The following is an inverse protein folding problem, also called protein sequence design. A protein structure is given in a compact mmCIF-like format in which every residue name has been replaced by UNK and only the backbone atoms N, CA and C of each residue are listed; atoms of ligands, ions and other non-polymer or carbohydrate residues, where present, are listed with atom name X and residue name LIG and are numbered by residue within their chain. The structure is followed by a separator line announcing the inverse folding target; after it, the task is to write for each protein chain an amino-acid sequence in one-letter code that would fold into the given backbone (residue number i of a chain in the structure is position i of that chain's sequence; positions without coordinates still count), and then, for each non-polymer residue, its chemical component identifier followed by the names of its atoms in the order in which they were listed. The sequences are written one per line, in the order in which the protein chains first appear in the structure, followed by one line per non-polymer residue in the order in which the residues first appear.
data_IF_520267535376
#
_entry.id   IF_520267535376
#
_cell.length_a   1.000
_cell.length_b   1.000
_cell.length_c   1.000
_cell.angle_alpha   90.00
_cell.angle_beta   90.00
_cell.angle_gamma   90.00
#
_symmetry.space_group_name_H-M   'P 1'
#
loop_
_entity.id
_entity.type
_entity.pdbx_description
1 polymer ?
#
# COMPACT_ATOMS: atom_id res chain seq x y z
N UNK A 1 39.17 -67.84 -31.47
CA UNK A 1 40.19 -67.11 -32.08
C UNK A 1 39.66 -65.67 -32.86
N UNK A 2 40.87 -64.79 -32.21
CA UNK A 2 40.02 -63.55 -32.67
C UNK A 2 40.71 -63.01 -34.34
N UNK A 3 40.06 -61.46 -34.31
CA UNK A 3 40.49 -61.01 -35.26
C UNK A 3 39.98 -59.57 -34.91
N UNK A 4 40.85 -58.47 -34.37
CA UNK A 4 42.29 -57.40 -34.40
C UNK A 4 41.93 -56.34 -34.86
N UNK A 5 41.03 -55.47 -33.95
CA UNK A 5 41.90 -53.83 -34.28
C UNK A 5 43.13 -53.25 -34.58
N UNK A 6 43.86 -52.41 -34.62
CA UNK A 6 43.29 -51.40 -35.40
C UNK A 6 43.76 -50.15 -35.91
N UNK A 7 43.14 -49.12 -36.27
CA UNK A 7 43.71 -47.68 -36.48
C UNK A 7 44.60 -47.51 -37.81
N UNK A 8 45.34 -46.60 -37.90
CA UNK A 8 44.82 -45.27 -37.84
C UNK A 8 45.42 -44.12 -38.75
N UNK A 9 45.40 -42.75 -38.98
CA UNK A 9 45.93 -41.74 -39.02
C UNK A 9 45.45 -41.27 -40.44
N UNK A 10 45.75 -39.63 -41.03
CA UNK A 10 45.74 -38.34 -39.56
C UNK A 10 45.05 -37.25 -41.13
N UNK A 11 44.98 -36.12 -40.59
CA UNK A 11 45.33 -34.77 -41.06
C UNK A 11 45.23 -33.81 -39.84
N UNK A 12 46.52 -33.67 -38.92
CA UNK A 12 46.58 -32.39 -37.90
C UNK A 12 47.60 -31.45 -38.99
N UNK A 13 47.02 -29.87 -38.96
CA UNK A 13 47.51 -28.58 -38.82
C UNK A 13 48.49 -28.09 -39.72
N UNK A 14 49.05 -27.56 -40.26
CA UNK A 14 48.76 -25.73 -39.09
C UNK A 14 48.03 -24.44 -39.47
N UNK A 15 47.96 -23.75 -38.30
CA UNK A 15 47.67 -21.95 -38.91
C UNK A 15 49.17 -21.72 -39.50
N UNK A 16 49.69 -20.42 -39.63
CA UNK A 16 49.19 -19.01 -39.27
C UNK A 16 48.48 -17.86 -39.67
N UNK A 17 47.84 -16.97 -39.40
CA UNK A 17 48.53 -15.90 -38.90
C UNK A 17 47.46 -14.74 -38.17
N UNK A 18 47.94 -14.41 -37.19
CA UNK A 18 47.06 -12.94 -36.41
C UNK A 18 47.59 -12.13 -36.92
N UNK A 19 46.51 -11.14 -36.48
CA UNK A 19 46.82 -9.26 -36.98
C UNK A 19 47.00 -8.58 -35.81
N UNK A 20 48.09 -9.14 -35.12
CA UNK A 20 48.42 -8.13 -33.75
C UNK A 20 49.46 -7.62 -33.89
N UNK A 21 49.27 -6.13 -33.92
CA UNK A 21 50.00 -4.80 -33.11
C UNK A 21 51.03 -4.39 -33.95
N UNK A 22 52.19 -3.38 -33.54
CA UNK A 22 51.66 -2.13 -32.70
C UNK A 22 51.61 -0.45 -33.09
N UNK A 23 51.52 0.64 -32.80
CA UNK A 23 51.75 2.04 -32.27
C UNK A 23 53.26 2.01 -32.91
N UNK A 24 53.63 3.30 -32.97
CA UNK A 24 53.84 4.72 -32.43
C UNK A 24 53.69 5.85 -33.26
N UNK A 25 53.19 7.40 -32.79
CA UNK A 25 54.23 7.96 -32.05
C UNK A 25 54.04 9.58 -31.96
N UNK A 26 53.99 10.44 -31.58
CA UNK A 26 54.18 11.22 -30.42
C UNK A 26 54.30 12.47 -30.80
N UNK A 27 53.33 13.69 -30.69
CA UNK A 27 53.81 14.82 -30.88
C UNK A 27 53.41 15.83 -29.32
N UNK A 28 54.48 16.25 -28.53
CA UNK A 28 54.32 17.03 -27.25
C UNK A 28 54.91 18.34 -27.97
N UNK A 29 54.11 19.78 -26.99
CA UNK A 29 54.99 20.60 -26.24
C UNK A 29 55.50 21.78 -27.10
N UNK A 30 56.08 23.14 -26.95
CA UNK A 30 55.27 23.59 -25.66
C UNK A 30 54.70 25.35 -25.71
N UNK A 31 54.05 26.13 -24.41
CA UNK A 31 53.59 27.27 -24.06
C UNK A 31 54.57 28.45 -24.78
N UNK A 32 54.24 29.41 -24.59
CA UNK A 32 54.12 30.33 -23.62
C UNK A 32 53.07 31.34 -23.66
N UNK A 33 52.63 31.78 -22.06
CA UNK A 33 52.24 33.17 -21.42
C UNK A 33 53.69 33.61 -21.35
N UNK A 34 53.69 34.98 -21.64
CA UNK A 34 52.83 36.22 -20.25
C UNK A 34 52.79 37.26 -20.95
N UNK A 35 51.44 38.04 -20.74
CA UNK A 35 52.27 39.25 -19.27
C UNK A 35 51.13 39.60 -18.29
N UNK A 36 51.86 40.01 -17.08
CA UNK A 36 50.75 40.30 -16.41
C UNK A 36 51.61 42.18 -16.08
N UNK A 37 50.52 42.27 -14.98
CA UNK A 37 50.30 43.63 -14.57
C UNK A 37 49.38 44.70 -15.08
N UNK A 38 49.19 46.03 -13.90
CA UNK A 38 48.24 45.70 -12.43
C UNK A 38 47.41 46.69 -12.36
N UNK A 39 46.56 46.55 -11.40
CA UNK A 39 45.77 47.35 -10.47
C UNK A 39 45.77 49.15 -10.05
N UNK A 40 44.89 49.91 -9.40
CA UNK A 40 44.21 49.77 -8.18
C UNK A 40 42.93 49.44 -8.13
N UNK A 41 42.65 49.11 -6.86
CA UNK A 41 41.76 49.93 -6.17
C UNK A 41 41.05 51.37 -5.51
N UNK A 42 40.44 51.80 -5.16
CA UNK A 42 38.90 51.83 -4.26
C UNK A 42 38.47 52.43 -4.23
N UNK A 43 36.68 52.61 -4.20
CA UNK A 43 35.73 53.67 -3.39
C UNK A 43 34.63 52.65 -2.81
N UNK A 44 34.43 53.14 -1.76
CA UNK A 44 32.85 52.86 -0.40
C UNK A 44 32.45 53.93 -1.34
N UNK A 45 30.94 54.18 -1.00
CA UNK A 45 30.39 53.61 -0.12
C UNK A 45 28.63 53.79 -0.25
N UNK A 46 27.78 53.94 0.95
CA UNK A 46 26.48 53.15 1.11
C UNK A 46 25.31 53.24 0.73
N UNK A 47 24.52 52.54 0.80
CA UNK A 47 22.03 52.84 0.51
C UNK A 47 21.64 51.95 -0.34
N UNK A 48 20.78 51.28 -0.01
CA UNK A 48 19.34 50.88 0.67
C UNK A 48 18.56 50.13 -0.19
N UNK A 49 18.16 49.26 0.77
CA UNK A 49 17.25 47.98 0.17
C UNK A 49 15.75 48.85 0.23
N UNK A 50 14.54 47.92 -0.39
CA UNK A 50 14.56 46.68 -0.77
C UNK A 50 13.98 46.43 -2.24
N UNK A 51 14.02 45.03 -2.79
CA UNK A 51 12.75 44.40 -3.65
C UNK A 51 12.48 43.42 -4.07
N UNK A 52 11.70 43.19 -3.73
CA UNK A 52 11.21 41.69 -4.06
C UNK A 52 10.78 40.41 -4.60
N UNK A 53 10.88 39.41 -4.38
CA UNK A 53 10.45 38.36 -5.52
C UNK A 53 11.66 38.00 -6.62
N UNK A 54 11.24 36.32 -6.83
CA UNK A 54 10.12 35.05 -6.29
C UNK A 54 10.62 33.95 -5.50
N UNK A 55 9.70 33.40 -5.05
CA UNK A 55 9.92 32.05 -4.28
C UNK A 55 10.62 31.12 -5.39
N UNK A 56 11.92 30.48 -5.06
CA UNK A 56 11.69 29.15 -4.91
C UNK A 56 11.20 28.26 -4.43
N UNK A 57 10.14 27.55 -5.54
CA UNK A 57 9.52 26.07 -5.03
C UNK A 57 10.33 25.51 -4.19
N UNK A 58 9.83 25.11 -2.86
CA UNK A 58 10.86 23.98 -1.97
C UNK A 58 10.04 22.51 -2.22
N UNK A 59 10.75 21.91 -3.17
CA UNK A 59 11.07 20.64 -3.83
C UNK A 59 10.45 19.66 -2.35
N UNK A 60 8.59 19.27 -2.90
CA UNK A 60 7.82 18.84 -2.27
C UNK A 60 8.35 16.89 -2.45
N UNK A 61 9.03 16.36 -2.32
CA UNK A 61 9.18 15.04 -2.28
C UNK A 61 7.60 14.62 -1.19
N UNK A 62 6.43 14.08 -1.88
CA UNK A 62 5.46 13.03 -0.41
C UNK A 62 6.04 12.46 0.41
N UNK A 63 6.01 12.92 1.82
CA UNK A 63 6.25 12.22 2.91
C UNK A 63 5.61 10.81 2.88
N UNK A 64 6.53 9.60 3.02
CA UNK A 64 6.37 8.36 2.78
C UNK A 64 5.01 8.11 3.75
N UNK A 65 3.64 7.54 2.96
CA UNK A 65 2.58 7.44 3.96
C UNK A 65 2.85 6.84 5.22
N UNK A 66 3.08 7.06 6.32
CA UNK A 66 3.12 6.36 7.55
C UNK A 66 1.33 5.91 7.87
N UNK A 67 1.72 4.65 8.23
CA UNK A 67 0.32 4.34 8.48
C UNK A 67 -0.25 4.89 10.24
N UNK A 68 -0.97 5.42 9.98
CA UNK A 68 -2.40 6.34 10.54
C UNK A 68 -2.89 4.99 11.39
N UNK A 69 -2.86 5.35 12.80
CA UNK A 69 -4.28 4.29 13.32
C UNK A 69 -5.30 5.04 12.91
N UNK A 70 -6.34 4.09 11.95
CA UNK A 70 -7.23 4.45 11.11
C UNK A 70 -8.21 3.67 11.80
N UNK A 71 -8.01 2.92 12.70
CA UNK A 71 -9.94 1.88 13.02
C UNK A 71 -10.21 2.24 14.08
N UNK A 72 -11.57 2.66 14.07
CA UNK A 72 -12.60 3.53 15.08
C UNK A 72 -11.80 3.03 16.37
N UNK A 73 -11.76 1.65 16.27
CA UNK A 73 -11.31 0.99 17.53
C UNK A 73 -9.56 1.88 18.31
N UNK A 74 -9.08 2.02 17.47
CA UNK A 74 -7.92 3.00 17.69
C UNK A 74 -7.90 3.89 18.02
N UNK A 75 -9.04 5.09 17.80
CA UNK A 75 -9.52 6.07 18.10
C UNK A 75 -10.60 6.26 19.19
N UNK A 76 -11.64 5.32 19.79
CA UNK A 76 -12.33 5.26 20.98
C UNK A 76 -11.99 5.89 22.10
N UNK A 77 -10.97 5.65 22.46
CA UNK A 77 -10.48 5.84 24.02
C UNK A 77 -9.28 6.82 23.67
N UNK A 78 -8.90 8.08 22.74
CA UNK A 78 -7.85 8.98 22.50
C UNK A 78 -7.96 10.37 23.65
N UNK A 79 -7.16 10.94 24.39
CA UNK A 79 -7.56 11.63 25.22
C UNK A 79 -7.97 12.93 24.27
N UNK A 80 -8.28 14.19 24.92
CA UNK A 80 -9.14 15.22 24.39
C UNK A 80 -7.62 16.21 24.12
N UNK A 81 -7.16 16.47 23.19
CA UNK A 81 -6.07 17.06 22.96
C UNK A 81 -6.23 19.02 22.39
N UNK A 82 -5.51 19.64 23.20
CA UNK A 82 -4.95 20.91 22.83
C UNK A 82 -3.39 21.44 22.62
N UNK A 83 -3.40 22.68 22.70
CA UNK A 83 -2.12 23.02 22.29
C UNK A 83 -0.81 23.29 22.97
N UNK A 84 -1.43 22.94 24.37
CA UNK A 84 -0.62 22.32 25.46
C UNK A 84 -0.24 21.26 25.58
N UNK A 85 -1.08 19.96 24.99
CA UNK A 85 -1.01 18.88 25.33
C UNK A 85 0.77 18.29 24.34
N UNK A 86 1.56 17.19 25.05
CA UNK A 86 2.86 17.02 24.67
C UNK A 86 2.49 15.32 24.38
N UNK A 87 1.61 14.93 23.92
CA UNK A 87 1.51 13.08 23.62
C UNK A 87 1.64 12.90 22.74
N UNK A 88 3.34 13.08 22.08
CA UNK A 88 4.30 12.79 20.98
C UNK A 88 3.04 11.85 20.08
N UNK A 89 3.38 10.56 20.43
CA UNK A 89 2.60 9.36 19.68
C UNK A 89 1.11 9.88 19.14
N UNK A 90 0.00 9.98 20.33
CA UNK A 90 -0.79 10.29 20.02
C UNK A 90 -1.31 11.96 18.61
N UNK A 91 -0.47 12.65 19.17
CA UNK A 91 -0.24 13.71 18.49
C UNK A 91 0.26 13.52 16.88
N UNK A 92 1.35 12.60 16.54
CA UNK A 92 2.05 11.90 15.36
C UNK A 92 0.45 11.36 14.94
N UNK A 93 -0.15 10.55 15.26
CA UNK A 93 -1.75 9.83 15.10
C UNK A 93 -2.93 11.22 14.03
N UNK A 94 -2.76 12.31 15.11
CA UNK A 94 -3.74 13.23 14.65
C UNK A 94 -3.26 13.60 13.30
N UNK A 95 -1.88 14.62 12.94
CA UNK A 95 -1.06 14.78 12.25
C UNK A 95 -1.31 13.70 11.08
N UNK A 96 -1.26 12.35 11.36
CA UNK A 96 -1.13 11.57 10.05
C UNK A 96 -2.61 11.82 9.47
N UNK A 97 -3.78 11.53 10.56
CA UNK A 97 -4.91 11.80 10.47
C UNK A 97 -5.35 13.05 9.49
N UNK A 98 -5.12 13.93 10.20
CA UNK A 98 -5.43 14.98 8.97
C UNK A 98 -4.31 15.05 8.03
N UNK A 99 -3.61 15.03 7.92
CA UNK A 99 -2.90 14.78 6.51
C UNK A 99 -3.92 13.69 5.48
N UNK A 100 -4.37 12.29 6.02
CA UNK A 100 -5.04 11.38 4.92
C UNK A 100 -6.33 12.22 4.95
N UNK A 101 -7.32 13.03 5.30
CA UNK A 101 -8.21 13.51 5.10
C UNK A 101 -8.22 14.96 4.71
N UNK A 102 -7.21 15.40 4.73
CA UNK A 102 -7.74 17.22 4.11
C UNK A 102 -6.26 17.40 3.26
N UNK A 103 -5.07 16.82 2.79
CA UNK A 103 -4.20 16.92 2.35
C UNK A 103 -3.79 18.07 2.51
N UNK A 104 -3.90 18.77 3.33
CA UNK A 104 -3.24 20.06 4.71
C UNK A 104 -1.49 19.88 4.77
N UNK A 105 -0.82 18.77 4.40
CA UNK A 105 0.90 18.97 4.52
C UNK A 105 1.26 19.10 5.84
N UNK A 106 0.84 18.74 6.70
CA UNK A 106 1.41 18.60 7.94
C UNK A 106 2.70 17.94 8.06
N UNK A 107 3.73 18.40 8.86
CA UNK A 107 4.81 17.36 9.22
C UNK A 107 4.24 16.72 10.19
N UNK A 108 4.73 15.21 10.27
CA UNK A 108 4.12 14.42 10.97
C UNK A 108 5.33 14.53 12.52
N UNK A 109 5.38 15.19 13.30
CA UNK A 109 6.69 15.47 14.14
C UNK A 109 5.97 15.29 15.79
N UNK A 110 4.71 14.88 15.96
CA UNK A 110 3.79 15.17 17.10
C UNK A 110 4.08 16.44 17.63
N UNK A 111 3.95 17.88 17.09
CA UNK A 111 3.68 18.51 17.66
C UNK A 111 2.46 19.40 17.96
N UNK A 112 1.79 19.68 18.64
CA UNK A 112 0.55 20.55 18.84
C UNK A 112 0.84 21.83 18.04
N UNK A 113 1.85 21.87 17.08
CA UNK A 113 1.59 23.61 16.75
C UNK A 113 0.53 24.15 15.95
N UNK A 114 0.80 25.58 15.46
CA UNK A 114 -0.47 26.42 14.85
C UNK A 114 -0.72 25.75 13.86
N UNK A 115 -0.02 25.03 12.94
CA UNK A 115 -0.45 24.82 12.07
C UNK A 115 -1.33 23.64 11.83
N UNK A 116 -1.22 22.52 13.06
CA UNK A 116 -1.85 21.34 13.41
C UNK A 116 -3.55 22.30 14.36
N UNK A 117 -3.28 22.90 14.67
CA UNK A 117 -4.42 23.79 15.03
C UNK A 117 -5.23 23.91 14.30
N UNK A 118 -4.93 24.93 13.41
CA UNK A 118 -5.30 25.62 11.81
C UNK A 118 -5.96 24.42 11.30
N UNK A 119 -5.25 23.20 11.05
CA UNK A 119 -5.95 21.66 10.43
C UNK A 119 -6.99 21.39 11.56
N UNK A 120 -7.24 21.06 12.14
CA UNK A 120 -8.24 20.82 13.47
C UNK A 120 -9.43 21.81 13.38
N UNK A 121 -9.21 23.49 13.21
CA UNK A 121 -10.32 24.01 13.00
C UNK A 121 -10.89 24.05 11.58
N UNK A 122 -10.22 23.91 10.46
CA UNK A 122 -10.33 23.30 9.03
C UNK A 122 -11.16 21.91 9.12
N UNK A 123 -11.34 21.02 9.83
CA UNK A 123 -11.71 19.69 10.05
C UNK A 123 -12.81 20.15 10.59
N UNK A 124 -12.94 20.73 11.70
CA UNK A 124 -14.24 20.73 12.35
C UNK A 124 -15.19 21.86 11.84
N UNK A 125 -14.67 22.72 10.52
CA UNK A 125 -15.51 23.36 9.86
C UNK A 125 -16.05 22.56 8.89
N UNK A 126 -15.32 21.39 8.01
CA UNK A 126 -15.62 20.41 7.42
C UNK A 126 -17.19 20.05 7.70
N UNK A 127 -16.56 19.42 8.77
CA UNK A 127 -17.45 18.18 9.53
C UNK A 127 -18.62 18.66 10.23
N UNK A 128 -18.98 20.17 10.54
CA UNK A 128 -20.33 20.57 11.23
C UNK A 128 -20.14 20.47 12.59
N UNK A 129 -18.77 20.56 13.31
CA UNK A 129 -18.22 20.52 14.55
C UNK A 129 -18.35 21.77 15.38
N UNK A 130 -18.74 21.58 16.68
CA UNK A 130 -17.87 23.26 17.45
C UNK A 130 -16.37 23.37 16.72
N UNK A 131 -16.00 24.90 16.30
CA UNK A 131 -14.56 24.86 16.08
C UNK A 131 -13.57 25.77 16.91
N UNK A 132 -13.74 24.83 18.22
CA UNK A 132 -12.77 25.26 19.38
C UNK A 132 -11.62 25.02 19.01
N UNK A 133 -10.89 23.90 18.31
CA UNK A 133 -9.51 23.71 18.00
C UNK A 133 -8.88 22.52 18.72
N UNK A 134 -9.89 21.76 19.57
CA UNK A 134 -9.49 21.19 20.47
C UNK A 134 -10.08 19.94 19.87
N UNK A 135 -9.52 19.09 20.05
CA UNK A 135 -9.21 17.30 19.57
C UNK A 135 -10.28 16.76 20.40
N UNK A 136 -11.40 16.71 20.66
CA UNK A 136 -12.41 16.05 21.77
C UNK A 136 -12.97 14.93 20.90
N UNK A 137 -13.52 14.13 21.73
CA UNK A 137 -14.19 12.63 21.60
C UNK A 137 -14.48 12.59 19.86
N UNK A 138 -15.17 13.67 19.92
CA UNK A 138 -16.63 13.92 18.34
C UNK A 138 -15.66 14.04 17.49
N UNK A 139 -14.76 15.41 17.76
CA UNK A 139 -13.15 15.19 16.19
C UNK A 139 -12.78 14.02 16.15
N UNK A 140 -12.08 13.42 17.39
CA UNK A 140 -11.75 11.92 16.54
C UNK A 140 -12.55 11.46 16.10
N UNK A 141 -13.57 10.73 16.82
CA UNK A 141 -14.83 10.05 16.12
C UNK A 141 -14.81 10.13 14.39
N UNK A 142 -15.12 11.58 14.29
CA UNK A 142 -15.47 12.23 12.89
C UNK A 142 -13.76 11.94 12.08
N UNK A 143 -12.43 11.89 12.59
CA UNK A 143 -11.47 11.71 12.07
C UNK A 143 -10.87 10.48 11.75
N UNK A 144 -11.79 9.76 12.32
CA UNK A 144 -11.68 8.42 12.04
C UNK A 144 -12.70 7.62 11.99
N UNK A 145 -13.86 8.30 11.60
CA UNK A 145 -15.01 7.62 10.83
C UNK A 145 -15.34 8.90 9.60
N UNK A 146 -14.09 9.22 8.75
CA UNK A 146 -14.17 9.80 7.56
C UNK A 146 -14.29 8.40 6.57
N UNK A 147 -14.76 8.71 6.19
CA UNK A 147 -15.04 6.96 4.92
C UNK A 147 -13.46 6.76 4.73
N UNK A 148 -13.57 6.03 6.17
CA UNK A 148 -12.15 4.71 5.85
C UNK A 148 -12.46 4.19 4.07
N UNK A 149 -12.18 4.39 3.09
CA UNK A 149 -12.51 3.98 1.72
C UNK A 149 -12.67 2.18 1.26
N UNK A 150 -13.71 1.68 1.64
CA UNK A 150 -13.71 0.58 2.10
C UNK A 150 -12.61 -0.37 1.41
N UNK A 151 -11.68 0.17 0.26
CA UNK A 151 -10.37 -0.39 0.02
C UNK A 151 -9.22 -0.33 0.97
N UNK A 152 -9.24 0.86 1.94
CA UNK A 152 -8.33 0.81 3.22
C UNK A 152 -8.21 0.23 4.42
N UNK A 153 -10.15 -0.72 4.34
CA UNK A 153 -10.25 -1.51 5.48
C UNK A 153 -10.15 -2.80 4.71
N UNK A 154 -10.17 -3.01 4.03
CA UNK A 154 -9.47 -4.32 3.41
C UNK A 154 -8.01 -4.49 2.98
N UNK A 155 -7.26 -3.19 2.84
CA UNK A 155 -6.13 -3.06 2.68
C UNK A 155 -5.37 -3.88 4.23
N UNK A 156 -5.79 -3.02 5.47
CA UNK A 156 -5.59 -3.07 6.40
C UNK A 156 -5.92 -4.57 7.05
N UNK A 157 -6.55 -5.56 6.88
CA UNK A 157 -6.99 -6.98 7.12
C UNK A 157 -5.98 -7.64 6.89
N UNK A 158 -5.62 -7.32 5.24
CA UNK A 158 -4.96 -7.48 4.52
C UNK A 158 -3.47 -8.55 5.19
N UNK A 159 -2.99 -6.78 5.64
CA UNK A 159 -1.59 -6.50 5.98
C UNK A 159 -1.59 -7.48 7.66
N UNK A 160 -2.75 -7.20 8.27
CA UNK A 160 -2.93 -7.82 9.43
C UNK A 160 -2.75 -9.20 9.84
N UNK A 161 -3.95 -10.06 8.42
CA UNK A 161 -3.57 -11.01 8.12
C UNK A 161 -2.01 -12.24 8.13
N UNK A 162 -1.30 -11.13 7.13
CA UNK A 162 -0.23 -11.96 6.88
C UNK A 162 0.80 -11.66 7.94
N UNK A 163 0.75 -10.24 8.74
CA UNK A 163 1.89 -10.08 9.72
C UNK A 163 1.21 -11.29 11.31
N UNK A 164 0.37 -11.51 11.25
CA UNK A 164 -0.37 -12.98 12.07
C UNK A 164 0.32 -14.15 11.73
N UNK A 165 0.10 -14.35 10.11
CA UNK A 165 0.95 -16.00 10.13
C UNK A 165 2.48 -15.68 9.93
N UNK A 166 2.91 -14.67 9.55
CA UNK A 166 4.58 -14.56 10.06
C UNK A 166 4.88 -14.82 11.28
N UNK A 167 4.22 -13.83 12.35
CA UNK A 167 4.67 -14.31 13.87
C UNK A 167 3.99 -15.65 13.94
N UNK A 168 2.99 -16.37 13.67
CA UNK A 168 2.85 -17.76 13.73
C UNK A 168 3.86 -18.70 13.54
N UNK A 169 4.80 -18.15 12.55
CA UNK A 169 6.11 -18.90 11.87
C UNK A 169 5.69 -20.50 11.40
N UNK A 170 4.63 -19.71 10.44
CA UNK A 170 3.77 -21.11 9.66
C UNK A 170 4.92 -21.78 8.59
N UNK A 171 5.08 -23.29 9.01
CA UNK A 171 5.50 -23.76 7.87
C UNK A 171 4.88 -24.86 7.60
N UNK A 172 5.65 -25.26 6.14
CA UNK A 172 5.46 -27.10 6.04
C UNK A 172 5.63 -27.78 6.49
N UNK A 173 4.70 -28.82 6.55
CA UNK A 173 4.66 -29.86 7.45
C UNK A 173 4.35 -31.63 6.71
N UNK A 174 4.93 -31.79 6.24
CA UNK A 174 6.44 -32.02 6.36
C UNK A 174 6.90 -31.01 5.65
N UNK A 175 8.68 -30.61 6.30
CA UNK A 175 9.46 -29.48 5.48
C UNK A 175 9.53 -30.13 4.38
N UNK A 176 9.50 -29.21 3.17
CA UNK A 176 9.83 -29.56 1.80
C UNK A 176 8.75 -29.94 1.34
N UNK A 177 7.27 -29.88 1.24
CA UNK A 177 6.80 -30.99 0.86
C UNK A 177 5.49 -30.35 0.23
N UNK A 178 5.27 -28.69 0.43
CA UNK A 178 4.76 -27.76 -0.06
C UNK A 178 3.03 -28.52 0.57
N UNK A 179 3.16 -28.91 1.40
CA UNK A 179 1.70 -29.38 1.92
C UNK A 179 2.28 -28.95 4.09
N UNK A 180 0.75 -29.20 4.32
CA UNK A 180 0.60 -29.23 6.12
C UNK A 180 -0.65 -28.57 6.69
N UNK A 181 -0.81 -28.84 7.57
CA UNK A 181 -2.35 -28.07 8.25
C UNK A 181 -2.57 -26.90 7.41
N UNK A 182 -1.85 -26.05 7.88
CA UNK A 182 -2.37 -24.38 7.63
C UNK A 182 -1.94 -24.38 6.18
N UNK A 183 -0.91 -24.96 5.30
CA UNK A 183 -0.78 -24.66 3.98
C UNK A 183 -1.71 -25.47 3.37
N UNK A 184 -2.39 -26.10 3.62
CA UNK A 184 -3.57 -26.60 3.07
C UNK A 184 -4.80 -26.12 2.83
N UNK A 185 -4.99 -25.15 4.37
CA UNK A 185 -6.22 -24.27 4.44
C UNK A 185 -5.75 -22.96 3.72
N UNK A 186 -4.45 -22.79 2.91
CA UNK A 186 -4.27 -21.66 1.98
C UNK A 186 -4.06 -22.01 0.54
N UNK A 187 -4.00 -22.97 0.28
CA UNK A 187 -4.50 -24.09 -0.67
C UNK A 187 -5.56 -23.80 -1.29
N UNK A 188 -6.81 -24.47 -0.60
CA UNK A 188 -8.00 -24.59 -0.51
C UNK A 188 -8.73 -22.86 -0.97
N UNK A 189 -7.95 -21.50 -0.63
CA UNK A 189 -8.32 -20.83 -1.39
C UNK A 189 -8.71 -20.42 -2.95
N UNK A 190 -7.86 -21.43 -3.30
CA UNK A 190 -7.69 -21.60 -5.03
C UNK A 190 -8.85 -22.66 -5.39
N UNK A 191 -8.96 -22.46 -6.83
CA UNK A 191 -9.55 -23.75 -7.81
C UNK A 191 -8.81 -24.73 -7.82
N UNK A 192 -7.39 -24.51 -7.42
CA UNK A 192 -6.68 -25.65 -8.21
C UNK A 192 -7.16 -26.76 -6.73
N UNK A 193 -6.92 -28.19 -6.92
CA UNK A 193 -7.54 -28.94 -6.07
C UNK A 193 -6.05 -29.47 -5.10
N UNK A 194 -6.93 -29.55 -4.16
CA UNK A 194 -5.51 -30.07 -2.81
C UNK A 194 -4.80 -31.73 -3.50
N UNK A 195 -4.61 -31.75 -4.16
CA UNK A 195 -3.75 -33.38 -4.72
C UNK A 195 -2.16 -32.81 -4.18
N UNK A 196 -1.27 -33.57 -5.13
CA UNK A 196 0.24 -33.36 -4.74
C UNK A 196 0.39 -32.07 -4.64
N UNK A 197 1.79 -31.98 -3.88
CA UNK A 197 1.82 -30.48 -3.55
C UNK A 197 2.27 -30.30 -4.32
N UNK A 198 1.80 -28.68 -4.35
CA UNK A 198 1.95 -27.75 -5.44
C UNK A 198 2.50 -25.82 -5.05
N UNK A 199 3.35 -25.20 -5.53
CA UNK A 199 4.09 -23.98 -5.25
C UNK A 199 3.00 -23.07 -4.13
N UNK A 200 3.16 -22.68 -3.40
CA UNK A 200 1.87 -22.39 -2.18
C UNK A 200 1.68 -20.50 -2.24
N UNK A 201 2.43 -20.15 -2.55
CA UNK A 201 2.77 -18.34 -2.40
C UNK A 201 1.52 -17.71 -3.21
N UNK A 202 0.97 -17.97 -4.34
CA UNK A 202 -0.54 -17.31 -5.17
C UNK A 202 -0.99 -18.33 -3.93
N UNK A 203 -1.49 -18.97 -3.49
CA UNK A 203 -2.56 -19.69 -2.67
C UNK A 203 -2.82 -18.68 -1.16
N UNK A 204 -1.47 -18.58 -0.67
CA UNK A 204 -1.25 -17.31 0.48
C UNK A 204 -2.59 -16.26 0.06
N UNK A 205 -1.94 -15.61 -0.80
CA UNK A 205 -2.21 -14.33 -1.18
C UNK A 205 -3.84 -14.69 -1.29
N UNK A 206 -4.13 -15.64 -2.27
CA UNK A 206 -5.92 -16.06 -2.20
C UNK A 206 -6.27 -16.40 -1.13
N UNK A 207 -6.09 -16.77 0.22
CA UNK A 207 -6.77 -17.12 1.15
C UNK A 207 -6.51 -15.82 2.34
N UNK A 208 -5.33 -15.13 1.97
CA UNK A 208 -5.32 -13.51 2.39
C UNK A 208 -6.94 -12.85 2.13
N UNK A 209 -6.91 -12.38 0.70
CA UNK A 209 -8.29 -12.06 0.65
C UNK A 209 -9.63 -12.62 0.96
N UNK A 210 -9.73 -14.21 0.92
CA UNK A 210 -11.04 -14.59 1.32
C UNK A 210 -11.14 -14.76 2.45
N UNK A 211 -9.93 -14.28 3.05
CA UNK A 211 -10.26 -13.95 5.02
C UNK A 211 -10.61 -12.19 4.84
N UNK A 212 -9.70 -11.29 4.27
CA UNK A 212 -10.31 -10.26 4.40
C UNK A 212 -11.63 -9.69 4.02
N UNK A 213 -12.42 -10.43 3.19
CA UNK A 213 -13.46 -10.32 2.49
C UNK A 213 -14.67 -10.36 3.50
N UNK A 214 -14.30 -11.20 4.47
CA UNK A 214 -15.86 -11.76 4.75
C UNK A 214 -16.35 -10.81 5.45
N UNK A 215 -17.41 -10.66 5.84
CA UNK A 215 -18.60 -10.31 6.19
C UNK A 215 -19.02 -8.77 5.12
N UNK A 216 -18.63 -8.95 4.41
CA UNK A 216 -18.22 -7.69 3.36
C UNK A 216 -18.64 -8.30 1.60
N UNK A 217 -19.74 -7.73 1.15
CA UNK A 217 -19.17 -7.56 -0.17
C UNK A 217 -18.62 -6.60 -1.06
N UNK A 218 -17.68 -6.59 -2.25
CA UNK A 218 -17.03 -5.66 -2.86
C UNK A 218 -17.32 -5.83 -4.32
N UNK A 219 -16.97 -5.07 -4.98
CA UNK A 219 -17.26 -5.20 -6.42
C UNK A 219 -16.56 -5.77 -7.55
N UNK A 220 -15.45 -5.99 -6.83
CA UNK A 220 -14.77 -6.69 -7.74
C UNK A 220 -14.48 -8.30 -6.99
N UNK A 221 -14.05 -9.60 -7.81
CA UNK A 221 -14.09 -10.80 -6.98
C UNK A 221 -12.62 -11.38 -6.46
N UNK A 222 -12.56 -12.05 -5.67
CA UNK A 222 -11.37 -12.34 -5.17
C UNK A 222 -10.92 -13.44 -6.63
N UNK A 223 -9.43 -13.50 -6.15
CA UNK A 223 -8.65 -14.23 -6.90
C UNK A 223 -8.48 -15.41 -6.58
N UNK A 224 -8.25 -16.43 -7.12
CA UNK A 224 -8.39 -18.12 -7.01
C UNK A 224 -7.55 -18.44 -7.81
N UNK A 225 -6.51 -18.12 -8.31
CA UNK A 225 -5.92 -19.06 -9.17
C UNK A 225 -4.61 -19.73 -8.41
N UNK A 226 -3.82 -20.55 -8.58
CA UNK A 226 -2.60 -21.10 -8.12
C UNK A 226 -1.14 -20.60 -8.39
N UNK A 227 -1.30 -19.38 -9.80
CA UNK A 227 -0.38 -19.15 -10.29
C UNK A 227 0.27 -17.58 -9.97
N UNK A 228 1.37 -17.42 -9.68
CA UNK A 228 1.88 -16.14 -9.11
C UNK A 228 1.71 -14.98 -10.34
N UNK A 229 1.72 -14.87 -11.74
CA UNK A 229 1.57 -14.25 -12.37
C UNK A 229 0.06 -14.51 -12.74
N UNK A 230 -0.46 -15.36 -12.75
CA UNK A 230 -1.91 -15.19 -13.18
C UNK A 230 -2.97 -13.92 -12.32
N UNK A 231 -2.33 -13.64 -11.10
CA UNK A 231 -3.02 -12.49 -10.62
C UNK A 231 -2.75 -11.44 -11.42
N UNK A 232 -1.94 -11.37 -12.48
CA UNK A 232 -2.16 -9.87 -13.52
C UNK A 232 -3.37 -10.19 -14.17
N UNK A 233 -3.52 -11.46 -14.65
CA UNK A 233 -4.75 -12.03 -15.43
C UNK A 233 -5.86 -11.69 -14.67
N UNK A 234 -6.26 -11.91 -13.43
CA UNK A 234 -7.39 -11.65 -12.45
C UNK A 234 -7.84 -10.05 -12.51
N UNK A 235 -6.06 -9.42 -12.08
CA UNK A 235 -6.65 -7.75 -11.58
C UNK A 235 -7.07 -7.17 -13.05
N UNK A 236 -6.70 -7.61 -14.35
CA UNK A 236 -7.09 -7.30 -16.03
C UNK A 236 -8.53 -7.35 -15.82
N UNK A 237 -8.75 -8.40 -15.66
CA UNK A 237 -10.51 -9.02 -15.60
C UNK A 237 -11.68 -7.84 -14.71
N UNK A 238 -10.93 -6.88 -13.83
CA UNK A 238 -11.48 -6.52 -13.07
C UNK A 238 -11.92 -4.93 -13.59
N UNK A 239 -13.25 -4.86 -13.31
CA UNK A 239 -14.13 -3.11 -14.46
C UNK A 239 -13.66 -2.36 -12.95
N UNK A 240 -13.47 -2.70 -11.64
CA UNK A 240 -13.31 -1.90 -10.62
C UNK A 240 -12.23 -2.05 -9.52
N UNK A 241 -12.57 -1.54 -8.12
CA UNK A 241 -11.53 -2.31 -7.27
C UNK A 241 -10.58 -2.30 -6.98
N UNK A 242 -9.99 -2.94 -8.39
CA UNK A 242 -8.49 -3.03 -8.03
C UNK A 242 -7.70 -2.63 -9.66
N UNK A 243 -6.74 -2.45 -9.29
CA UNK A 243 -5.60 -1.53 -9.79
C UNK A 243 -4.39 -1.99 -10.41
N UNK A 244 -4.03 -2.71 -11.79
CA UNK A 244 -3.25 -3.23 -11.88
C UNK A 244 -1.87 -2.78 -12.75
N UNK A 245 -0.66 -2.50 -11.97
CA UNK A 245 0.41 -1.61 -12.99
C UNK A 245 1.61 -2.24 -13.09
N UNK A 246 2.02 -2.21 -14.32
CA UNK A 246 3.41 -2.92 -15.31
C UNK A 246 4.24 -2.18 -16.18
N UNK A 247 5.16 -1.89 -15.30
CA UNK A 247 6.40 -1.86 -14.88
C UNK A 247 5.00 -1.22 -13.84
N UNK A 248 5.21 -1.69 -12.24
CA UNK A 248 4.93 -1.29 -11.29
C UNK A 248 5.31 0.37 -11.07
N UNK A 249 6.17 0.61 -11.04
CA UNK A 249 6.43 2.47 -11.41
C UNK A 249 6.74 2.86 -10.57
N UNK A 250 7.65 2.29 -9.24
CA UNK A 250 7.78 2.43 -7.94
C UNK A 250 6.83 3.52 -7.20
N UNK A 251 5.58 3.18 -6.98
CA UNK A 251 4.90 3.58 -6.39
C UNK A 251 3.69 2.46 -5.32
N UNK A 252 4.80 1.99 -4.65
CA UNK A 252 4.43 0.42 -4.03
C UNK A 252 4.35 1.16 -2.90
N UNK A 253 2.75 0.37 -2.06
CA UNK A 253 2.61 1.20 -0.53
C UNK A 253 1.99 -0.34 0.24
N UNK A 254 1.84 -0.48 1.30
CA UNK A 254 1.40 -1.22 1.97
C UNK A 254 -0.24 -1.89 1.46
N UNK A 255 -0.37 -3.19 1.23
CA UNK A 255 -1.50 -4.07 0.83
C UNK A 255 -1.60 -3.92 -0.56
N UNK A 256 -0.62 -3.27 -1.38
CA UNK A 256 0.11 -3.78 -2.84
C UNK A 256 0.32 -5.57 -2.53
N UNK A 257 -0.35 -6.14 -3.55
CA UNK A 257 0.16 -7.54 -4.08
C UNK A 257 1.06 -7.16 -5.14
N UNK A 258 2.32 -7.77 -4.75
CA UNK A 258 3.55 -7.43 -5.77
C UNK A 258 3.65 -9.05 -6.57
N UNK A 259 4.09 -8.90 -7.59
CA UNK A 259 4.16 -10.50 -8.21
C UNK A 259 5.59 -9.80 -8.95
N UNK A 260 6.42 -10.82 -8.81
CA UNK A 260 7.82 -10.91 -8.98
C UNK A 260 8.22 -11.38 -10.05
N UNK A 261 9.48 -11.01 -10.94
CA UNK A 261 10.02 -11.62 -12.38
C UNK A 261 10.50 -12.87 -12.25
N UNK A 262 10.89 -13.10 -11.05
CA UNK A 262 10.99 -14.44 -10.65
C UNK A 262 9.51 -15.30 -10.22
N UNK A 263 8.74 -16.40 -10.80
CA UNK A 263 7.17 -16.78 -10.65
C UNK A 263 7.16 -16.46 -9.03
N UNK A 264 6.75 -15.70 -8.06
CA UNK A 264 6.57 -15.28 -6.72
C UNK A 264 6.04 -14.28 -6.82
N UNK A 265 5.11 -14.22 -6.07
CA UNK A 265 4.06 -13.41 -5.28
C UNK A 265 3.87 -12.64 -3.66
N UNK A 266 3.72 -11.86 -3.58
CA UNK A 266 3.93 -11.23 -2.44
C UNK A 266 2.76 -10.18 -1.68
N UNK A 267 2.96 -9.67 0.09
CA UNK A 267 1.98 -8.72 -0.11
C UNK A 267 3.18 -7.68 0.52
N UNK A 268 3.21 -6.20 -0.21
CA UNK A 268 3.61 -5.63 0.21
C UNK A 268 3.55 -5.03 1.60
N UNK A 269 4.29 -4.64 2.94
CA UNK A 269 3.98 -3.67 4.30
C UNK A 269 4.29 -2.61 4.11
N UNK A 270 5.21 -2.12 3.18
CA UNK A 270 5.56 -0.54 3.69
C UNK A 270 5.65 -0.42 2.09
N UNK A 271 5.94 1.48 2.07
CA UNK A 271 6.36 2.08 0.90
C UNK A 271 7.96 1.85 0.76
N UNK A 272 8.38 1.77 -0.71
CA UNK A 272 9.89 1.98 -0.61
C UNK A 272 11.05 3.17 -0.33
N UNK A 273 11.75 2.23 0.99
CA UNK A 273 12.92 3.35 1.06
C UNK A 273 13.81 4.12 -0.01
N UNK A 274 14.34 4.90 0.64
CA UNK A 274 15.50 5.86 -0.59
C UNK A 274 16.27 5.08 -0.87
N UNK A 275 16.61 3.41 -0.93
CA UNK A 275 17.59 2.87 -1.27
C UNK A 275 16.52 1.82 -2.47
N UNK A 276 15.54 2.11 -2.74
CA UNK A 276 14.51 0.82 -3.13
C UNK A 276 13.97 -0.60 -2.86
N UNK A 277 14.21 -0.20 -1.84
CA UNK A 277 13.70 -1.17 -1.00
C UNK A 277 12.38 -1.59 -0.39
N UNK A 278 11.47 -2.44 0.01
CA UNK A 278 10.47 -2.70 0.36
C UNK A 278 10.42 -3.86 1.56
N UNK A 279 9.47 -3.93 2.01
CA UNK A 279 9.10 -5.04 2.86
C UNK A 279 8.14 -5.84 2.53
N UNK A 280 8.16 -7.47 2.38
CA UNK A 280 7.01 -8.07 2.16
C UNK A 280 6.70 -9.09 2.82
N UNK A 281 5.72 -9.93 3.10
CA UNK A 281 5.30 -11.20 3.40
C UNK A 281 4.87 -12.15 2.30
N UNK A 282 5.67 -13.44 2.72
CA UNK A 282 5.61 -14.20 1.42
C UNK A 282 5.22 -15.01 1.63
N UNK A 283 4.33 -16.34 1.47
CA UNK A 283 4.27 -17.62 1.53
C UNK A 283 5.03 -18.26 0.44
N UNK A 284 5.45 -19.79 1.00
CA UNK A 284 6.21 -20.40 -0.14
C UNK A 284 7.69 -19.88 -0.28
N UNK A 285 7.86 -19.10 0.78
CA UNK A 285 9.40 -19.07 0.65
C UNK A 285 9.88 -19.26 1.95
N UNK A 286 11.72 -19.09 1.84
CA UNK A 286 12.61 -19.48 3.10
C UNK A 286 12.71 -18.37 4.11
N UNK A 287 13.37 -18.21 4.79
CA UNK A 287 13.73 -17.60 6.15
C UNK A 287 15.41 -16.45 5.63
N UNK A 288 15.95 -17.16 4.72
CA UNK A 288 17.40 -16.79 4.14
C UNK A 288 16.83 -16.65 3.09
N UNK A 289 15.63 -16.62 2.01
CA UNK A 289 15.63 -16.33 0.57
C UNK A 289 16.10 -16.96 0.01
N UNK A 290 16.89 -18.01 0.22
CA UNK A 290 16.95 -19.32 -0.84
C UNK A 290 16.33 -20.47 -0.95
N UNK A 291 16.12 -20.39 -2.45
CA UNK A 291 15.13 -21.67 -3.12
C UNK A 291 15.93 -22.92 -2.87
N UNK A 292 16.92 -22.95 -2.16
CA UNK A 292 17.50 -24.49 -1.91
C UNK A 292 17.13 -25.09 -0.13
N UNK A 293 16.45 -24.24 0.31
CA UNK A 293 16.62 -24.34 1.89
C UNK A 293 15.22 -25.67 2.12
N UNK A 294 15.47 -27.01 2.97
CA UNK A 294 14.19 -27.47 2.78
C UNK A 294 13.50 -26.94 3.89
N UNK A 295 13.15 -25.49 4.13
CA UNK A 295 12.00 -25.19 5.16
C UNK A 295 11.20 -23.94 4.55
N UNK A 296 10.11 -24.14 3.99
CA UNK A 296 9.30 -22.66 3.13
C UNK A 296 8.20 -22.94 4.05
N UNK A 297 7.48 -21.33 4.17
CA UNK A 297 7.00 -20.90 5.61
C UNK A 297 6.67 -19.63 4.76
N UNK A 298 5.83 -18.90 6.03
CA UNK A 298 5.01 -17.38 6.11
C UNK A 298 6.82 -16.97 6.60
N UNK A 299 7.05 -15.95 5.50
CA UNK A 299 8.50 -15.25 6.19
C UNK A 299 7.96 -13.44 5.89
N UNK A 300 8.76 -12.81 6.21
CA UNK A 300 8.82 -11.27 5.94
C UNK A 300 10.49 -11.45 5.13
N UNK A 301 9.98 -10.56 4.17
CA UNK A 301 11.21 -10.45 3.12
C UNK A 301 11.45 -8.68 3.47
N UNK A 302 12.72 -8.57 2.88
CA UNK A 302 13.20 -7.26 2.20
C UNK A 302 13.51 -7.56 0.63
N UNK A 303 12.81 -6.86 -0.24
CA UNK A 303 13.13 -7.21 -1.60
C UNK A 303 12.99 -5.87 -2.55
N UNK A 304 14.09 -5.85 -3.05
CA UNK A 304 14.60 -4.35 -4.18
C UNK A 304 13.37 -4.40 -5.27
N UNK A 305 12.62 -2.81 -5.18
CA UNK A 305 11.96 -2.71 -6.43
C UNK A 305 12.65 -3.50 -8.16
N UNK A 306 13.88 -3.06 -8.39
CA UNK A 306 13.91 -4.30 -9.23
C UNK A 306 13.78 -5.48 -9.52
N UNK A 307 13.48 -6.24 -8.90
CA UNK A 307 13.02 -8.04 -8.90
C UNK A 307 11.60 -8.15 -8.73
N UNK A 308 10.94 -6.61 -8.98
CA UNK A 308 9.15 -6.88 -8.94
C UNK A 308 8.81 -6.19 -10.19
N UNK A 309 8.07 -7.57 -10.73
CA UNK A 309 7.03 -7.29 -11.87
C UNK A 309 6.28 -6.05 -12.20
N UNK A 310 5.39 -6.37 -11.34
CA UNK A 310 4.13 -5.39 -11.47
C UNK A 310 3.43 -5.77 -10.01
N UNK A 311 2.53 -4.30 -9.41
CA UNK A 311 2.04 -4.35 -8.82
C UNK A 311 0.52 -4.19 -8.89
N UNK A 312 0.24 -4.81 -7.76
CA UNK A 312 -1.99 -4.98 -7.93
C UNK A 312 -2.05 -4.06 -6.75
N UNK A 313 -3.06 -3.53 -6.87
CA UNK A 313 -3.53 -2.27 -6.06
C UNK A 313 -5.21 -3.00 -5.68
N UNK A 314 -5.47 -2.39 -4.42
CA UNK A 314 -6.63 -2.69 -3.58
C UNK A 314 -7.33 -1.22 -4.00
N UNK A 315 -8.55 -0.80 -4.87
CA UNK A 315 -8.59 0.49 -5.27
C UNK A 315 -9.78 1.08 -4.44
N UNK A 316 -10.61 2.09 -4.53
CA UNK A 316 -12.03 2.67 -4.15
C UNK A 316 -12.64 1.83 -5.49
N UNK A 317 -13.88 1.60 -5.62
CA UNK A 317 -15.06 1.63 -6.50
C UNK A 317 -14.81 3.43 -7.34
N UNK A 318 -14.29 3.19 -8.51
CA UNK A 318 -14.57 4.16 -9.04
C UNK A 318 -15.36 3.43 -10.39
N UNK A 319 -16.42 2.69 -10.33
CA UNK A 319 -17.42 2.19 -11.22
C UNK A 319 -18.38 3.48 -11.18
N UNK A 320 -18.76 4.25 -10.92
CA UNK A 320 -19.51 4.96 -10.54
C UNK A 320 -19.27 6.28 -11.52
N UNK A 321 -18.07 7.02 -11.35
CA UNK A 321 -17.64 8.10 -11.70
C UNK A 321 -17.02 7.91 -13.76
N UNK A 322 -16.83 6.60 -13.93
CA UNK A 322 -17.05 6.24 -14.86
C UNK A 322 -17.96 6.66 -16.16
N UNK A 323 -18.98 6.18 -15.41
CA UNK A 323 -20.17 6.87 -16.21
C UNK A 323 -20.77 8.35 -16.09
N UNK A 324 -19.99 9.19 -15.06
CA UNK A 324 -20.31 10.66 -14.86
C UNK A 324 -19.53 11.52 -15.58
N UNK A 325 -18.13 10.96 -16.24
CA UNK A 325 -17.18 11.73 -17.17
C UNK A 325 -17.56 12.20 -18.64
N UNK A 326 -19.49 11.69 -19.00
CA UNK A 326 -20.38 11.99 -19.91
C UNK A 326 -21.12 12.83 -19.42
N UNK A 327 -21.58 13.35 -18.31
CA UNK A 327 -23.09 14.45 -17.66
C UNK A 327 -22.36 15.72 -17.36
N UNK A 328 -23.19 16.47 -17.94
CA UNK A 328 -22.56 18.09 -18.04
C UNK A 328 -22.41 18.58 -16.23
N UNK A 329 -21.95 19.17 -16.01
CA UNK A 329 -21.82 20.35 -14.93
C UNK A 329 -22.68 20.25 -14.37
N UNK A 330 -23.99 21.32 -14.45
CA UNK A 330 -25.56 21.39 -14.00
C UNK A 330 -26.23 20.06 -13.09
N UNK A 331 -25.78 18.70 -13.39
CA UNK A 331 -26.22 17.69 -12.90
C UNK A 331 -25.42 17.28 -11.74
N UNK A 332 -24.15 17.75 -11.48
CA UNK A 332 -23.28 17.05 -10.36
C UNK A 332 -23.55 17.83 -9.51
N UNK A 333 -24.79 18.85 -9.57
CA UNK A 333 -25.22 19.78 -8.34
C UNK A 333 -26.87 19.09 -7.38
N UNK A 334 -27.23 18.18 -8.51
CA UNK A 334 -29.00 17.38 -8.11
C UNK A 334 -28.17 16.22 -7.51
N UNK A 335 -27.26 15.66 -7.64
CA UNK A 335 -26.51 14.30 -6.67
C UNK A 335 -26.21 14.75 -5.51
N UNK A 336 -25.37 15.71 -4.94
CA UNK A 336 -24.90 16.31 -3.68
C UNK A 336 -26.12 16.45 -2.66
N UNK A 337 -27.39 16.77 -3.53
CA UNK A 337 -28.04 16.83 -2.75
C UNK A 337 -28.84 15.62 -2.08
N UNK A 338 -29.36 14.98 -3.06
CA UNK A 338 -30.20 13.60 -3.05
C UNK A 338 -29.07 12.85 -1.95
N UNK A 339 -27.75 12.45 -1.89
CA UNK A 339 -26.84 11.58 -1.08
C UNK A 339 -27.12 11.88 0.30
N UNK A 340 -27.45 13.49 0.85
CA UNK A 340 -27.77 13.67 1.51
C UNK A 340 -29.02 13.11 2.31
N UNK A 341 -30.13 13.26 1.56
CA UNK A 341 -31.15 12.96 1.82
C UNK A 341 -31.33 11.40 2.23
N UNK A 342 -30.48 10.76 1.21
CA UNK A 342 -30.54 9.17 1.65
C UNK A 342 -29.66 8.93 3.21
N UNK A 343 -29.06 9.52 3.22
CA UNK A 343 -28.20 9.12 4.52
C UNK A 343 -29.41 9.52 5.57
N UNK A 344 -30.07 10.64 5.38
CA UNK A 344 -31.26 10.39 6.61
C UNK A 344 -32.33 9.60 6.33
N UNK A 345 -32.83 9.45 5.56
CA UNK A 345 -33.89 8.47 5.70
C UNK A 345 -33.51 6.95 6.14
N UNK A 346 -32.34 6.35 6.24
CA UNK A 346 -32.10 5.24 6.62
C UNK A 346 -31.75 5.58 8.41
N UNK A 347 -31.77 6.60 8.84
CA UNK A 347 -32.02 6.69 10.60
C UNK A 347 -32.69 6.94 11.02
N UNK A 348 -33.87 7.46 10.14
CA UNK A 348 -35.69 7.24 10.60
C UNK A 348 -35.93 5.89 10.79
N UNK A 349 -35.51 4.81 10.05
CA UNK A 349 -35.77 3.60 9.68
C UNK A 349 -35.38 2.66 10.77
N UNK A 350 -34.19 3.53 11.26
CA UNK A 350 -33.77 1.92 12.91
C UNK A 350 -34.73 2.94 14.23
N UNK A 351 -34.93 3.55 14.21
CA UNK A 351 -35.94 4.35 15.53
C UNK A 351 -37.36 3.77 15.52
N UNK A 352 -38.35 2.97 14.41
CA UNK A 352 -39.88 2.45 14.34
C UNK A 352 -39.16 1.25 14.92
N UNK A 353 -38.34 0.73 14.74
CA UNK A 353 -38.11 -0.82 15.06
C UNK A 353 -37.98 -0.96 16.38
N UNK A 354 -37.86 -0.71 17.37
CA UNK A 354 -37.62 -0.43 18.56
C UNK A 354 -38.64 -0.68 20.08
N UNK A 355 -39.79 0.26 19.19
CA UNK A 355 -40.93 0.30 19.90
C UNK A 355 -42.47 -0.37 19.62
N UNK A 356 -42.25 -1.69 19.40
CA UNK A 356 -42.99 -2.97 18.96
C UNK A 356 -42.59 -4.20 19.66
N UNK A 357 -41.57 -4.60 20.55
CA UNK A 357 -41.47 -5.16 21.67
C UNK A 357 -41.74 -5.23 22.97
N UNK A 358 -42.71 -4.59 23.97
CA UNK A 358 -43.16 -4.94 25.15
C UNK A 358 -44.77 -4.82 25.19
N UNK A 359 -45.25 -5.77 24.72
CA UNK A 359 -46.75 -5.89 25.36
C UNK A 359 -47.38 -7.14 25.09
N UNK A 360 -47.21 -8.33 25.44
CA UNK A 360 -47.70 -9.51 25.42
C UNK A 360 -47.68 -10.40 27.04
N UNK A 361 -48.27 -10.26 27.95
CA UNK A 361 -48.83 -11.37 29.62
C UNK A 361 -49.36 -10.46 30.04
N UNK A 362 -50.59 -11.36 30.92
CA UNK A 362 -51.68 -11.52 31.61
C UNK A 362 -52.96 -10.59 31.34
N UNK A 363 -54.19 -11.15 31.50
CA UNK A 363 -54.22 -12.02 31.73
C UNK A 363 -55.94 -12.78 31.47
N UNK A 364 -56.31 -14.48 31.42
CA UNK A 364 -57.15 -15.07 31.47
C UNK A 364 -57.99 -14.92 32.78
N UNK A 365 -59.40 -14.44 32.83
CA UNK A 365 -60.42 -15.28 33.73
C UNK A 365 -61.98 -14.05 33.50
N UNK A 366 -62.70 -14.69 33.30
CA UNK A 366 -64.15 -14.78 33.82
C UNK A 366 -65.25 -13.99 33.36
N UNK A 367 -66.31 -14.45 32.46
CA UNK A 367 -67.77 -14.19 33.00
C UNK A 367 -68.28 -13.35 32.12
N UNK A 368 -69.28 -14.09 31.55
CA UNK A 368 -70.79 -14.28 31.68
C UNK A 368 -71.39 -12.86 31.18
N UNK A 369 -72.60 -13.74 30.70
CA UNK A 369 -74.23 -13.28 30.19
C UNK A 369 -74.86 -13.08 29.25
N UNK A 370 -75.79 -14.15 28.97
CA UNK A 370 -77.02 -14.47 27.72
C UNK A 370 -76.52 -14.51 26.94
#
# INVERSE_FOLDING_TARGET
MPNVSPNPTPHATPGPTPHAMPNPTPHTTPDPMPHATPNPTPHAMPNSMPNASPNALPNSTPNPMQICPSTFAACKNRPALTTSDTYKEVLVDLQCLLNHNIAMQLKVDGIFGSKTKANVLAWQRKKGLIKDGVVGIKTWNTLCNTFIPMSDLLVQKLVNLAEKEEELHVVEVPLGSNRGPRVDEFRAATWLALGNGWDWCAAFICWLMREAMKNHSYEFWRPQTAGAWDFENWAREQTCGVSLKKPHGNDIYAGDIVVFKLQHIGLATNAPDAAGYIKTIEGNTSADGSINTKVHGVFAKKCKLSDIRSRIRITESDCYLSSLSEMSIDDTRMLTSNNLLMSMSMSMSTSMSMSMSMSTSMSMSMSMWM
#
